data_IF_578895186618
#
_entry.id   IF_578895186618
#
_cell.length_a   1.000
_cell.length_b   1.000
_cell.length_c   1.000
_cell.angle_alpha   90.00
_cell.angle_beta   90.00
_cell.angle_gamma   90.00
#
_symmetry.space_group_name_H-M   'P 1'
#
loop_
_entity.id
_entity.type
_entity.pdbx_description
1 polymer ?
#
# COMPACT_ATOMS: atom_id res chain seq x y z
N UNK A 1 5.30 5.57 -1.44
CA UNK A 1 5.66 4.18 -1.26
C UNK A 1 6.72 3.58 -1.76
N UNK A 2 7.65 4.50 -2.57
CA UNK A 2 8.71 4.29 -3.30
C UNK A 2 9.89 3.42 -1.79
N UNK A 3 9.86 4.13 -0.82
CA UNK A 3 10.93 4.06 0.09
C UNK A 3 10.07 2.98 0.93
N UNK A 4 9.10 2.43 1.14
CA UNK A 4 8.42 1.36 1.63
C UNK A 4 8.80 -0.36 1.12
N UNK A 5 9.11 -0.27 -0.43
CA UNK A 5 9.20 -1.33 -1.36
C UNK A 5 11.02 -0.97 -0.96
N UNK A 6 11.57 -0.02 -1.21
CA UNK A 6 13.35 0.12 -1.14
C UNK A 6 14.36 -0.54 -0.09
N UNK A 7 13.06 -0.57 1.65
CA UNK A 7 13.98 -0.11 2.63
C UNK A 7 13.81 -1.68 2.63
N UNK A 8 13.36 -2.29 3.13
CA UNK A 8 13.14 -3.94 3.36
C UNK A 8 12.61 -5.05 3.35
N UNK A 9 12.68 -5.85 2.40
CA UNK A 9 11.63 -6.47 2.44
C UNK A 9 10.64 -7.24 2.90
N UNK A 10 11.54 -7.80 4.42
CA UNK A 10 10.93 -8.27 5.85
C UNK A 10 9.82 -7.13 6.31
N UNK A 11 9.94 -5.85 5.98
CA UNK A 11 8.94 -4.73 6.14
C UNK A 11 7.52 -5.36 5.71
N UNK A 12 7.61 -5.45 4.08
CA UNK A 12 6.52 -5.65 3.44
C UNK A 12 5.84 -6.95 4.11
N UNK A 13 6.84 -8.02 4.47
CA UNK A 13 6.39 -9.44 5.04
C UNK A 13 5.60 -9.35 6.29
N UNK A 14 6.25 -8.41 7.25
CA UNK A 14 5.44 -8.15 8.09
C UNK A 14 4.40 -7.19 8.47
N UNK A 15 4.38 -6.07 7.57
CA UNK A 15 3.64 -5.68 7.66
C UNK A 15 1.75 -6.44 6.70
N UNK A 16 1.94 -7.08 5.81
CA UNK A 16 1.37 -8.12 4.93
C UNK A 16 0.97 -9.32 5.07
N UNK A 17 2.10 -9.56 6.07
CA UNK A 17 1.91 -11.24 5.93
C UNK A 17 2.29 -11.91 4.41
N UNK A 18 2.28 -11.34 3.88
CA UNK A 18 3.08 -11.98 2.15
C UNK A 18 4.58 -11.44 2.03
N UNK A 19 4.84 -11.68 1.46
CA UNK A 19 6.48 -11.86 0.74
C UNK A 19 6.25 -11.12 -0.72
N UNK A 20 7.45 -10.43 -0.40
CA UNK A 20 7.65 -9.07 -1.86
C UNK A 20 6.93 -9.63 -2.81
N UNK A 21 7.39 -10.58 -3.11
CA UNK A 21 7.18 -11.37 -4.60
C UNK A 21 6.63 -11.67 -4.54
N UNK A 22 5.42 -12.54 -3.59
CA UNK A 22 3.90 -12.62 -3.70
C UNK A 22 2.90 -11.24 -4.24
N UNK A 23 3.27 -10.35 -3.41
CA UNK A 23 2.86 -9.50 -2.93
C UNK A 23 2.88 -8.52 -5.13
N UNK A 24 3.94 -8.42 -5.63
CA UNK A 24 4.31 -7.91 -6.84
C UNK A 24 3.37 -8.71 -7.71
N UNK A 25 3.36 -10.14 -7.32
CA UNK A 25 2.58 -11.33 -8.44
C UNK A 25 1.09 -10.72 -8.48
N UNK A 26 0.95 -10.68 -7.07
CA UNK A 26 -0.53 -10.18 -7.15
C UNK A 26 -1.62 -9.21 -7.23
N UNK A 27 -0.33 -8.17 -7.28
CA UNK A 27 -0.85 -6.50 -7.89
C UNK A 27 -1.08 -6.88 -9.33
N UNK A 28 -0.15 -7.50 -10.20
CA UNK A 28 -0.08 -7.09 -11.76
C UNK A 28 -1.01 -8.27 -12.07
N UNK A 29 -1.39 -9.33 -11.26
CA UNK A 29 -2.40 -10.04 -11.72
C UNK A 29 -3.74 -9.49 -11.57
N UNK A 30 -4.51 -8.80 -10.43
CA UNK A 30 -5.42 -7.80 -10.18
C UNK A 30 -5.47 -6.64 -11.01
N UNK A 31 -4.31 -6.30 -11.49
CA UNK A 31 -3.79 -5.13 -12.69
C UNK A 31 -4.64 -5.70 -13.92
N UNK A 32 -4.36 -6.66 -13.90
CA UNK A 32 -4.53 -7.03 -15.63
C UNK A 32 -6.03 -7.89 -15.74
N UNK A 33 -6.70 -8.47 -14.20
CA UNK A 33 -7.75 -9.34 -14.18
C UNK A 33 -9.19 -8.76 -13.76
N UNK A 34 -8.36 -7.35 -13.00
CA UNK A 34 -10.09 -6.74 -11.93
C UNK A 34 -10.11 -4.94 -12.60
N UNK A 35 -10.77 -4.36 -11.95
CA UNK A 35 -10.95 -3.23 -12.22
C UNK A 35 -9.70 -2.26 -10.60
N UNK A 36 -8.82 -2.89 -10.65
CA UNK A 36 -7.83 -2.45 -9.68
C UNK A 36 -7.23 -1.24 -10.67
N UNK A 37 -7.14 0.01 -10.39
CA UNK A 37 -6.42 0.99 -11.15
C UNK A 37 -6.09 1.90 -9.45
N UNK A 38 -4.85 2.69 -10.04
CA UNK A 38 -4.76 3.84 -9.48
C UNK A 38 -5.60 4.97 -8.93
N UNK A 39 -5.67 6.19 -8.29
CA UNK A 39 -6.80 6.98 -7.96
C UNK A 39 -6.02 8.10 -7.57
N UNK A 40 -6.82 9.43 -8.38
CA UNK A 40 -6.05 10.76 -7.61
C UNK A 40 -5.28 10.89 -6.11
N UNK A 41 -5.57 9.70 -5.29
CA UNK A 41 -5.19 10.16 -4.07
C UNK A 41 -4.48 8.66 -3.40
N UNK A 42 -4.36 8.12 -3.87
CA UNK A 42 -4.07 6.05 -3.66
C UNK A 42 -4.11 5.48 -4.53
N UNK A 43 -2.92 4.82 -5.21
CA UNK A 43 -2.31 4.18 -5.72
C UNK A 43 -2.68 2.29 -5.68
N UNK A 44 -3.24 1.63 -6.54
CA UNK A 44 -3.45 0.37 -6.91
C UNK A 44 -2.46 -0.37 -5.56
N UNK A 45 -1.38 -0.21 -5.51
CA UNK A 45 -0.38 -0.73 -4.91
C UNK A 45 -0.42 -0.47 -3.26
N UNK A 46 -1.14 0.71 -2.61
CA UNK A 46 -1.78 1.54 -1.88
C UNK A 46 -3.05 0.72 -1.57
N UNK A 47 -3.78 0.80 -2.41
CA UNK A 47 -5.11 -0.36 -2.13
C UNK A 47 -5.29 -1.69 -1.54
N UNK A 48 -4.01 -2.92 -2.83
CA UNK A 48 -3.71 -3.97 -2.27
C UNK A 48 -2.91 -3.37 -0.87
N UNK A 49 -1.58 -3.10 -0.17
CA UNK A 49 -1.13 -3.26 0.58
C UNK A 49 -1.98 -2.98 2.14
N UNK A 50 -2.87 -1.78 1.85
CA UNK A 50 -4.16 -1.59 3.18
C UNK A 50 -5.01 -2.54 3.29
N UNK A 51 -5.71 -3.56 2.29
CA UNK A 51 -6.30 -4.17 2.28
C UNK A 51 -5.69 -5.90 3.10
N UNK A 52 -4.38 -6.20 2.27
CA UNK A 52 -3.63 -7.14 3.17
C UNK A 52 -3.25 -6.79 4.62
N UNK A 53 -2.59 -5.54 4.98
CA UNK A 53 -2.46 -5.08 6.36
C UNK A 53 -3.65 -5.51 7.20
N UNK A 54 -5.01 -4.85 6.93
CA UNK A 54 -6.43 -5.33 7.18
C UNK A 54 -6.48 -6.56 7.57
N UNK A 55 -6.15 -7.02 6.74
CA UNK A 55 -6.99 -8.91 6.93
C UNK A 55 -5.57 -9.48 7.24
N UNK A 56 -4.43 -8.66 7.92
CA UNK A 56 -3.10 -9.60 8.55
C UNK A 56 -3.31 -9.76 9.94
N UNK A 57 -3.63 -8.03 10.19
CA UNK A 57 -3.66 -7.56 11.69
C UNK A 57 -5.18 -7.63 12.29
N UNK A 58 -6.18 -7.91 11.42
CA UNK A 58 -7.79 -7.79 11.85
C UNK A 58 -7.93 -6.38 12.62
N UNK A 59 -7.29 -5.34 11.76
CA UNK A 59 -7.08 -3.57 11.83
C UNK A 59 -8.19 -3.10 11.65
N UNK A 60 -8.59 -2.41 12.46
CA UNK A 60 -10.50 -1.24 11.98
C UNK A 60 -9.73 -0.34 10.55
N UNK A 61 -10.61 -0.80 10.08
CA UNK A 61 -10.41 0.45 8.62
C UNK A 61 -9.71 1.52 9.01
N UNK A 62 -10.59 2.27 9.81
CA UNK A 62 -10.00 3.41 10.67
C UNK A 62 -8.26 3.75 10.89
N UNK A 63 -8.10 3.06 11.51
CA UNK A 63 -6.54 3.13 11.65
C UNK A 63 -5.81 3.31 11.04
N UNK A 64 -6.06 2.45 9.42
CA UNK A 64 -5.36 2.51 8.25
C UNK A 64 -5.58 4.17 7.55
N UNK A 65 -6.70 4.40 7.54
CA UNK A 65 -6.49 6.08 7.00
C UNK A 65 -6.02 6.52 8.27
N UNK A 66 -5.84 6.89 9.58
CA UNK A 66 -4.97 7.75 9.79
C UNK A 66 -3.30 7.46 10.01
N UNK A 67 -3.11 6.12 9.38
CA UNK A 67 -1.76 5.85 9.08
C UNK A 67 -1.08 6.49 7.63
N UNK A 68 -2.32 6.18 6.77
CA UNK A 68 -2.06 6.75 5.96
C UNK A 68 -1.88 7.95 4.89
N UNK A 69 -3.20 8.84 6.02
CA UNK A 69 -3.26 10.29 5.71
C UNK A 69 -1.41 10.80 6.25
N UNK A 70 -1.05 10.57 7.23
CA UNK A 70 0.50 10.98 7.42
C UNK A 70 1.35 10.69 6.28
N UNK A 71 0.73 9.99 5.60
CA UNK A 71 1.94 9.30 4.28
C UNK A 71 1.56 10.10 3.17
N UNK A 72 0.08 10.52 2.69
CA UNK A 72 0.01 11.61 1.73
C UNK A 72 0.50 12.76 2.22
N UNK A 73 1.12 13.26 3.15
CA UNK A 73 1.20 14.43 3.62
C UNK A 73 2.81 15.22 3.49
N UNK A 74 3.41 14.35 2.47
CA UNK A 74 4.47 15.09 2.05
C UNK A 74 4.43 15.04 0.68
N UNK A 75 4.50 16.53 0.51
CA UNK A 75 5.14 16.90 -0.53
C UNK A 75 4.49 17.77 -1.80
N UNK A 76 3.30 18.27 -1.50
CA UNK A 76 3.09 19.36 -2.38
C UNK A 76 2.33 21.06 -1.57
N UNK A 77 3.38 21.72 -0.80
CA UNK A 77 3.55 22.49 -0.57
C UNK A 77 5.17 23.30 0.09
N UNK A 78 5.05 23.11 -0.86
CA UNK A 78 6.78 24.14 -1.12
C UNK A 78 7.15 25.21 -2.28
N UNK A 79 6.78 26.22 -2.58
CA UNK A 79 7.11 27.04 -3.77
C UNK A 79 5.78 27.41 -4.77
N UNK A 80 5.56 28.70 -5.12
CA UNK A 80 6.46 29.19 -5.57
C UNK A 80 7.11 30.56 -4.47
#
# INVERSE_FOLDING_TARGET
>A
MAQLLEGHEQRIKDMTRFPQEAFLDLLNWLKGHTDLDDSNLVSAEEKLFMFLYIVAHGTKFRVIAELFQHSMDTGFLRDP
#
